data_IF_589472551295
#
_entry.id   IF_589472551295
#
_cell.length_a   1.000
_cell.length_b   1.000
_cell.length_c   1.000
_cell.angle_alpha   90.00
_cell.angle_beta   90.00
_cell.angle_gamma   90.00
#
_symmetry.space_group_name_H-M   'P 1'
#
loop_
_entity.id
_entity.type
_entity.pdbx_description
1 polymer ?
#
# COMPACT_ATOMS: atom_id res chain seq x y z
N UNK A 1 12.32 -6.46 6.11
CA UNK A 1 12.07 -4.92 6.05
C UNK A 1 11.11 -4.69 6.21
N UNK A 2 11.11 -3.74 7.33
CA UNK A 2 9.39 -2.99 7.90
C UNK A 2 9.18 -1.58 7.35
N UNK A 3 8.12 -1.80 6.92
CA UNK A 3 7.39 -0.56 5.53
C UNK A 3 6.67 0.59 7.20
N UNK A 4 6.67 1.39 6.95
CA UNK A 4 5.31 2.37 7.68
C UNK A 4 4.34 3.52 6.07
N UNK A 5 3.65 3.09 6.70
CA UNK A 5 2.07 3.85 5.54
C UNK A 5 2.45 5.38 6.27
N UNK A 6 2.96 6.10 4.93
CA UNK A 6 3.02 7.29 5.19
C UNK A 6 2.13 8.23 3.98
N UNK A 7 1.41 7.48 2.99
CA UNK A 7 0.10 8.12 2.70
C UNK A 7 -0.77 7.13 2.14
N UNK A 8 -2.37 6.53 2.03
CA UNK A 8 -3.22 6.13 1.19
C UNK A 8 -3.94 6.53 0.89
N UNK A 9 -4.82 5.93 -0.51
CA UNK A 9 -5.44 5.96 -1.71
C UNK A 9 -6.70 5.26 -2.36
N UNK A 10 -7.42 5.27 -1.04
CA UNK A 10 -8.93 4.29 -1.30
C UNK A 10 -9.75 4.78 -2.76
N UNK A 11 -9.00 3.83 -3.91
CA UNK A 11 -9.86 4.18 -4.28
C UNK A 11 -11.27 3.31 -4.93
N UNK A 12 -11.91 4.40 -4.42
CA UNK A 12 -13.90 3.94 -4.45
C UNK A 12 -14.57 2.61 -5.37
N UNK A 13 -13.89 3.22 -6.67
CA UNK A 13 -14.15 1.97 -7.79
C UNK A 13 -13.11 0.39 -7.56
N UNK A 14 -12.12 0.52 -7.29
CA UNK A 14 -10.98 -0.18 -7.76
C UNK A 14 -11.01 -1.38 -6.59
N UNK A 15 -10.62 -2.78 -6.48
CA UNK A 15 -10.49 -3.62 -6.00
C UNK A 15 -9.10 -3.96 -5.10
N UNK A 16 -8.42 -2.20 -5.08
CA UNK A 16 -6.83 -2.31 -4.49
C UNK A 16 -6.81 -1.25 -3.84
N UNK A 17 -6.12 -0.83 -2.81
CA UNK A 17 -5.93 0.58 -2.36
C UNK A 17 -3.88 0.52 -2.62
N UNK A 18 -3.58 1.81 -2.60
CA UNK A 18 -2.65 2.17 -2.89
C UNK A 18 -2.18 3.22 -2.05
N UNK A 19 -1.19 2.80 -1.31
CA UNK A 19 -0.66 3.13 -0.64
C UNK A 19 1.13 3.69 -0.52
N UNK A 20 1.11 4.66 0.12
CA UNK A 20 3.13 5.13 -0.53
C UNK A 20 3.76 4.40 0.73
N UNK A 21 4.61 3.94 0.76
CA UNK A 21 5.57 2.72 2.01
C UNK A 21 6.56 3.53 2.05
N UNK A 22 7.09 3.73 3.32
CA UNK A 22 8.58 3.90 3.28
C UNK A 22 9.10 3.17 4.32
N UNK A 23 10.14 2.74 4.34
CA UNK A 23 11.67 1.81 4.81
C UNK A 23 12.69 2.73 5.11
N UNK A 24 13.10 3.52 6.30
CA UNK A 24 13.93 4.42 6.25
C UNK A 24 14.12 5.21 5.21
N UNK A 25 15.18 5.37 4.37
CA UNK A 25 15.06 6.67 3.24
C UNK A 25 14.62 5.53 1.82
N UNK A 26 14.04 4.75 1.87
CA UNK A 26 13.63 4.46 0.62
C UNK A 26 12.22 4.34 0.53
N UNK A 27 11.43 4.87 -0.55
CA UNK A 27 9.92 5.29 -0.74
C UNK A 27 9.72 4.59 -1.63
N UNK A 28 8.23 3.85 -1.62
CA UNK A 28 8.05 3.12 -2.71
C UNK A 28 6.03 3.41 -2.97
N UNK A 29 5.67 3.21 -4.03
CA UNK A 29 4.49 2.89 -4.06
C UNK A 29 3.94 1.46 -4.38
N UNK A 30 2.73 1.50 -3.48
CA UNK A 30 2.27 -0.03 -3.05
C UNK A 30 0.63 -0.49 -3.80
N UNK A 31 0.51 -1.23 -4.20
CA UNK A 31 -0.77 -1.68 -4.53
C UNK A 31 -1.37 -3.02 -3.80
N UNK A 32 -2.02 -2.97 -2.84
CA UNK A 32 -2.52 -3.52 -1.81
C UNK A 32 -4.00 -3.84 -2.30
N UNK A 33 -3.94 -5.52 -2.05
CA UNK A 33 -5.91 -6.17 -1.85
C UNK A 33 -6.10 -5.39 -1.19
N UNK A 34 -8.15 -4.84 -0.95
CA UNK A 34 -8.78 -4.83 0.18
C UNK A 34 -8.11 -5.43 1.27
N UNK A 35 -8.23 -5.27 2.45
CA UNK A 35 -8.18 -5.32 3.58
C UNK A 35 -9.04 -5.45 4.31
N UNK A 36 -9.31 -6.23 5.49
CA UNK A 36 -11.14 -5.90 6.01
C UNK A 36 -11.01 -5.26 7.30
N UNK A 37 -9.72 -4.38 6.81
CA UNK A 37 -9.53 -3.31 8.08
C UNK A 37 -9.33 -1.96 6.97
N UNK A 38 -9.47 -0.86 7.56
CA UNK A 38 -9.34 0.26 6.87
C UNK A 38 -7.36 0.88 7.28
N UNK A 39 -6.47 0.88 6.37
CA UNK A 39 -5.70 1.05 6.32
C UNK A 39 -5.56 2.64 6.52
N UNK A 40 -4.50 3.34 7.21
CA UNK A 40 -4.17 4.67 8.18
C UNK A 40 -2.80 4.56 8.12
N UNK A 41 -2.56 6.25 7.95
CA UNK A 41 -1.12 6.83 7.98
C UNK A 41 -0.68 5.98 9.01
N UNK A 42 0.68 5.98 8.90
CA UNK A 42 1.37 5.55 10.21
C UNK A 42 1.44 3.90 10.59
N UNK A 43 0.35 2.93 9.82
CA UNK A 43 0.57 1.56 10.07
C UNK A 43 1.82 1.07 9.68
N UNK A 44 2.34 -0.03 10.64
CA UNK A 44 2.99 -0.92 10.73
C UNK A 44 2.93 -2.40 9.72
N UNK A 45 3.85 -2.11 7.84
CA UNK A 45 3.53 -3.50 7.41
C UNK A 45 4.81 -4.01 8.04
N UNK A 46 4.94 -5.77 8.52
CA UNK A 46 5.95 -6.05 8.70
C UNK A 46 5.57 -7.52 7.68
N UNK A 47 6.54 -7.75 6.80
CA UNK A 47 6.79 -8.66 5.95
C UNK A 47 6.70 -9.67 6.24
N UNK A 48 5.70 -11.08 5.69
CA UNK A 48 5.21 -12.49 5.95
C UNK A 48 5.79 -13.37 5.08
N UNK A 49 5.34 -14.07 4.14
CA UNK A 49 6.07 -14.95 3.15
C UNK A 49 4.56 -14.25 1.57
N UNK A 50 5.18 -15.02 0.75
CA UNK A 50 4.10 -14.82 -0.57
C UNK A 50 3.80 -13.29 -0.91
N UNK A 51 4.75 -12.36 -0.27
CA UNK A 51 4.20 -11.27 -0.51
C UNK A 51 3.02 -10.14 0.07
N UNK A 52 2.76 -11.26 1.30
CA UNK A 52 1.81 -10.68 2.77
C UNK A 52 2.61 -10.32 3.42
N UNK A 53 1.73 -8.71 3.74
CA UNK A 53 2.36 -8.11 4.99
C UNK A 53 1.28 -8.81 6.15
N UNK A 54 1.48 -8.35 7.26
CA UNK A 54 0.68 -8.29 8.54
C UNK A 54 0.78 -6.96 9.27
N UNK A 55 -0.51 -6.52 9.39
CA UNK A 55 -0.61 -4.67 9.87
C UNK A 55 -0.69 -4.17 11.41
N UNK A 56 0.36 -3.79 12.05
CA UNK A 56 0.86 -3.99 13.12
C UNK A 56 1.33 -4.37 14.05
N UNK A 57 1.70 -5.81 13.04
CA UNK A 57 2.13 -6.81 14.16
C UNK A 57 0.89 -7.59 14.09
N UNK A 58 -0.26 -7.54 14.11
CA UNK A 58 -1.45 -8.33 14.00
C UNK A 58 -0.98 -9.41 12.36
N UNK A 59 -0.94 -10.74 13.29
CA UNK A 59 -1.03 -12.05 12.09
C UNK A 59 -2.52 -12.29 11.41
N UNK A 60 -3.46 -11.71 12.21
CA UNK A 60 -4.43 -11.97 11.67
C UNK A 60 -5.28 -11.16 10.70
N UNK A 61 -4.64 -10.04 10.68
CA UNK A 61 -4.94 -8.90 9.74
C UNK A 61 -4.16 -8.36 8.56
N UNK A 62 -3.89 -9.26 7.21
CA UNK A 62 -3.12 -9.45 6.77
C UNK A 62 -3.54 -8.63 5.16
N UNK A 63 -2.67 -8.00 4.43
CA UNK A 63 -2.90 -7.48 3.43
C UNK A 63 -1.61 -8.28 2.23
N UNK A 64 -2.06 -8.67 1.01
CA UNK A 64 -1.25 -8.60 0.03
C UNK A 64 -0.65 -7.51 -1.07
N UNK A 65 0.83 -7.01 -0.99
CA UNK A 65 1.16 -6.88 -2.48
C UNK A 65 1.29 -7.06 -3.63
N UNK A 66 0.24 -6.60 -4.67
CA UNK A 66 -0.09 -6.90 -5.99
C UNK A 66 1.38 -6.32 -6.92
N UNK A 67 0.97 -5.16 -6.47
CA UNK A 67 2.24 -4.46 -7.21
C UNK A 67 3.39 -3.50 -6.43
N UNK A 68 3.99 -3.64 -6.47
CA UNK A 68 5.44 -2.62 -5.92
C UNK A 68 6.37 -1.74 -6.80
N UNK A 69 6.21 -0.56 -7.01
CA UNK A 69 6.99 0.58 -7.59
C UNK A 69 7.55 1.19 -6.99
N UNK A 70 8.97 1.96 -7.26
CA UNK A 70 9.42 3.21 -6.66
C UNK A 70 8.85 4.63 -6.52
N UNK A 71 8.80 5.20 -5.54
CA UNK A 71 8.11 6.36 -5.42
C UNK A 71 8.57 7.22 -6.57
N UNK A 72 7.50 7.54 -7.29
CA UNK A 72 7.76 8.47 -8.08
C UNK A 72 6.61 9.40 -8.24
N UNK A 73 6.59 10.89 -7.99
CA UNK A 73 5.26 11.80 -8.03
C UNK A 73 4.57 11.64 -9.10
N UNK A 74 5.03 11.71 -10.34
CA UNK A 74 4.46 11.30 -12.03
C UNK A 74 3.28 10.15 -11.61
N UNK A 75 3.77 8.89 -11.25
CA UNK A 75 3.04 7.54 -10.77
C UNK A 75 2.18 7.34 -9.57
N UNK A 76 2.20 8.14 -8.90
CA UNK A 76 1.18 8.59 -7.79
C UNK A 76 0.11 9.70 -7.95
N UNK A 77 0.60 10.55 -9.35
CA UNK A 77 -0.71 11.71 -9.80
C UNK A 77 -1.09 10.57 -10.61
N UNK A 78 -0.42 9.80 -11.75
CA UNK A 78 -1.58 9.17 -12.93
C UNK A 78 -2.68 8.45 -12.58
N UNK A 79 -2.43 7.84 -11.26
CA UNK A 79 -3.71 7.54 -10.59
C UNK A 79 -5.65 8.35 -10.62
N UNK A 80 -5.07 9.19 -11.34
CA UNK A 80 -5.90 10.43 -10.72
C UNK A 80 -6.75 9.91 -12.57
N UNK A 81 -6.19 10.13 -13.68
CA UNK A 81 -6.67 9.77 -14.57
C UNK A 81 -6.81 8.52 -15.31
N UNK A 82 -7.45 7.67 -14.57
CA UNK A 82 -7.64 6.36 -15.29
C UNK A 82 -8.99 6.27 -15.03
N UNK A 83 -10.02 6.96 -15.55
CA UNK A 83 -11.16 6.91 -15.13
C UNK A 83 -11.69 7.92 -15.93
N UNK A 84 -11.10 7.93 -17.51
CA UNK A 84 -11.07 8.90 -18.90
C UNK A 84 -11.06 8.05 -20.17
N UNK A 85 -11.73 6.85 -20.44
CA UNK A 85 -11.93 6.47 -21.40
C UNK A 85 -13.34 5.42 -21.88
#
# INVERSE_FOLDING_TARGET
MEWWIKKLREAPTSTYTRVVLQSGQLTIIAELTLCCRRLQEGDKLTPLANALYSINGDKNITVKVINATHFSAERWTVADNITAH
#
